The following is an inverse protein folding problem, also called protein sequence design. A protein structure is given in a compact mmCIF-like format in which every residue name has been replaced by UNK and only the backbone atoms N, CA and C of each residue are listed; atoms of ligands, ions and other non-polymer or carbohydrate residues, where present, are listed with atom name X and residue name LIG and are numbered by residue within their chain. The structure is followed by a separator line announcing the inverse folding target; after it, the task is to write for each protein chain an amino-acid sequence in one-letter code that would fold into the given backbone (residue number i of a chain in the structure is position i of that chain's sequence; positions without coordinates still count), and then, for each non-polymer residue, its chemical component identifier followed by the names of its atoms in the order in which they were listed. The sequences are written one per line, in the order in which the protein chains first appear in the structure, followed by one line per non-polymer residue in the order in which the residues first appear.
data_IF_778110533165
#
_entry.id   IF_778110533165
#
_cell.length_a   1.000
_cell.length_b   1.000
_cell.length_c   1.000
_cell.angle_alpha   90.00
_cell.angle_beta   90.00
_cell.angle_gamma   90.00
#
_symmetry.space_group_name_H-M   'P 1'
#
loop_
_entity.id
_entity.type
_entity.pdbx_description
1 polymer ?
#
# COMPACT_ATOMS: atom_id res chain seq x y z
N UNK A 1 -8.25 -2.66 -4.69
CA UNK A 1 -6.72 -2.86 -4.52
C UNK A 1 -6.43 -1.45 -3.41
N UNK A 2 -5.61 -1.72 -2.12
CA UNK A 2 -5.44 -0.77 -1.56
C UNK A 2 -4.00 0.47 -2.43
N UNK A 3 -2.92 -0.49 -2.32
CA UNK A 3 -1.75 0.09 -2.86
C UNK A 3 -1.05 -0.86 -4.58
N UNK A 4 -1.00 -0.17 -5.13
CA UNK A 4 -0.32 -0.24 -6.05
C UNK A 4 1.07 0.80 -6.65
N UNK A 5 1.99 -0.34 -6.08
CA UNK A 5 3.96 0.35 -6.09
C UNK A 5 4.49 -1.15 -6.26
N UNK A 6 5.31 -1.05 -6.51
CA UNK A 6 6.31 0.28 -7.44
C UNK A 6 5.19 0.55 -8.37
N UNK A 7 5.39 1.81 -9.04
CA UNK A 7 5.18 2.24 -10.34
C UNK A 7 5.73 2.52 -11.56
N UNK A 8 6.97 2.49 -11.73
CA UNK A 8 7.64 3.01 -12.48
C UNK A 8 7.79 3.49 -13.79
N UNK A 9 6.31 3.23 -14.16
CA UNK A 9 6.29 3.70 -15.35
C UNK A 9 4.92 4.96 -15.12
N UNK A 10 4.99 5.45 -13.72
CA UNK A 10 4.36 6.59 -13.74
C UNK A 10 2.24 6.37 -14.40
N UNK A 11 1.95 4.92 -14.11
CA UNK A 11 0.94 4.49 -14.72
C UNK A 11 -0.17 5.66 -14.04
N UNK A 12 -0.12 6.00 -12.40
CA UNK A 12 -1.07 6.20 -11.59
C UNK A 12 -1.18 8.02 -12.30
N UNK A 13 -0.37 8.96 -12.52
CA UNK A 13 -0.89 9.79 -12.76
C UNK A 13 -1.16 10.15 -14.30
N UNK A 14 -0.44 8.76 -15.11
CA UNK A 14 -1.66 8.97 -16.80
C UNK A 14 -2.76 8.84 -16.17
N UNK A 15 -3.15 7.75 -15.46
CA UNK A 15 -4.35 7.16 -15.63
C UNK A 15 -5.38 8.70 -14.89
N UNK A 16 -5.25 9.25 -13.64
CA UNK A 16 -5.52 10.34 -13.17
C UNK A 16 -6.04 11.46 -14.07
N UNK A 17 -4.86 11.79 -14.79
CA UNK A 17 -5.23 12.85 -15.89
C UNK A 17 -6.36 12.60 -17.42
N UNK A 18 -5.86 11.41 -17.46
CA UNK A 18 -7.37 10.80 -18.04
C UNK A 18 -8.45 10.74 -18.07
N UNK A 19 -9.03 10.33 -16.28
CA UNK A 19 -10.25 10.55 -15.71
C UNK A 19 -10.66 12.01 -15.14
N UNK A 20 -9.78 13.17 -15.18
CA UNK A 20 -9.70 14.44 -14.77
C UNK A 20 -9.98 15.55 -16.07
N UNK A 21 -9.88 14.50 -17.28
CA UNK A 21 -9.95 15.15 -18.70
C UNK A 21 -11.53 14.74 -19.35
N UNK A 22 -11.75 13.68 -19.10
CA UNK A 22 -12.98 13.32 -19.62
C UNK A 22 -14.42 14.09 -19.17
N UNK A 23 -15.39 14.02 -19.85
CA UNK A 23 -16.74 14.81 -19.24
C UNK A 23 -17.66 14.18 -18.74
N UNK A 24 -17.01 12.32 -18.83
CA UNK A 24 -18.23 11.36 -18.38
C UNK A 24 -17.86 11.15 -17.07
N UNK A 25 -19.18 10.94 -16.33
CA UNK A 25 -19.07 10.76 -14.50
C UNK A 25 -18.22 9.81 -14.64
N UNK A 26 -17.04 9.84 -13.35
CA UNK A 26 -16.28 8.98 -12.80
C UNK A 26 -16.86 8.52 -11.36
N UNK A 27 -17.32 7.71 -11.54
CA UNK A 27 -18.29 6.38 -10.41
C UNK A 27 -17.65 5.53 -10.00
N UNK A 28 -17.92 4.88 -9.06
CA UNK A 28 -17.12 3.36 -8.64
C UNK A 28 -17.34 2.40 -9.42
N UNK A 29 -18.16 2.50 -10.64
CA UNK A 29 -17.69 1.02 -11.65
C UNK A 29 -16.95 1.47 -12.15
N UNK A 30 -16.33 3.01 -12.85
CA UNK A 30 -15.34 3.55 -13.48
C UNK A 30 -14.11 3.16 -12.82
N UNK A 31 -14.15 3.10 -11.61
CA UNK A 31 -13.28 2.87 -10.59
C UNK A 31 -12.68 1.12 -10.63
N UNK A 32 -13.80 0.53 -10.66
CA UNK A 32 -13.59 -0.77 -10.83
C UNK A 32 -12.76 -1.63 -11.76
N UNK A 33 -13.49 -0.58 -13.34
CA UNK A 33 -12.61 -1.30 -14.49
C UNK A 33 -11.83 -1.00 -15.11
N UNK A 34 -11.23 0.53 -14.14
CA UNK A 34 -10.62 1.42 -15.00
C UNK A 34 -8.79 0.82 -14.64
N UNK A 35 -8.64 -0.76 -13.87
CA UNK A 35 -8.01 -0.86 -13.30
C UNK A 35 -7.02 -0.83 -12.19
N UNK A 36 -6.26 -0.99 -11.68
CA UNK A 36 -5.45 -1.18 -10.47
C UNK A 36 -4.59 0.14 -10.29
N UNK A 37 -4.50 0.70 -11.08
CA UNK A 37 -3.54 2.41 -10.83
C UNK A 37 -4.35 3.17 -11.17
N UNK A 38 -5.71 3.18 -10.95
CA UNK A 38 -6.43 3.86 -10.32
C UNK A 38 -7.68 4.15 -9.07
N UNK A 39 -6.98 3.10 -8.57
CA UNK A 39 -7.25 2.60 -6.90
C UNK A 39 -6.34 3.05 -6.06
N UNK A 40 -6.66 2.79 -4.85
CA UNK A 40 -6.10 2.82 -3.21
C UNK A 40 -5.28 4.59 -3.31
N UNK A 41 -4.04 4.28 -2.53
CA UNK A 41 -3.76 5.01 -2.37
C UNK A 41 -3.31 5.96 -2.55
N UNK A 42 -2.04 5.15 -3.77
CA UNK A 42 -1.00 6.13 -4.46
C UNK A 42 -2.29 7.27 -5.49
N UNK A 43 -3.75 6.63 -6.18
CA UNK A 43 -4.26 7.64 -6.86
C UNK A 43 -4.91 8.11 -5.88
N UNK A 44 -5.22 8.29 -4.55
CA UNK A 44 -6.03 9.05 -3.64
C UNK A 44 -4.51 10.39 -3.24
N UNK A 45 -3.24 9.89 -3.38
CA UNK A 45 -2.19 10.62 -3.00
C UNK A 45 -2.31 11.41 -4.21
N UNK A 46 -2.00 10.97 -5.25
CA UNK A 46 -1.72 11.97 -6.66
C UNK A 46 -2.97 13.26 -6.86
N UNK A 47 -4.39 12.75 -6.19
CA UNK A 47 -5.29 13.76 -6.54
C UNK A 47 -5.15 14.60 -5.74
N UNK A 48 -4.31 14.50 -4.53
CA UNK A 48 -4.18 15.47 -3.06
C UNK A 48 -3.15 16.63 -3.33
N UNK A 49 -1.74 15.74 -4.18
CA UNK A 49 -0.52 15.90 -3.71
C UNK A 49 0.33 16.67 -4.60
N UNK A 50 0.06 15.79 -5.86
CA UNK A 50 0.84 16.16 -7.18
C UNK A 50 0.93 17.69 -7.35
N UNK A 51 1.84 17.98 -7.46
CA UNK A 51 2.31 19.74 -7.47
C UNK A 51 1.52 20.01 -9.14
N UNK A 52 2.11 19.11 -10.02
CA UNK A 52 1.92 19.65 -11.26
C UNK A 52 0.09 19.43 -11.47
N UNK A 53 -0.36 19.07 -10.50
CA UNK A 53 -1.98 18.64 -10.88
C UNK A 53 -2.60 19.91 -9.98
N UNK A 54 -1.79 20.34 -8.64
CA UNK A 54 -2.82 21.61 -8.05
C UNK A 54 -2.30 22.54 -8.58
N UNK A 55 -1.17 22.83 -9.10
CA UNK A 55 -0.75 23.78 -10.09
C UNK A 55 -1.85 24.48 -11.48
N UNK A 56 -3.05 23.56 -11.32
CA UNK A 56 -3.72 23.35 -12.95
C UNK A 56 -5.20 23.90 -12.31
N UNK A 57 -5.84 23.77 -13.39
CA UNK A 57 -7.45 23.69 -13.38
C UNK A 57 -8.20 23.18 -12.65
N UNK A 58 -7.62 21.84 -12.98
CA UNK A 58 -7.98 20.96 -11.89
C UNK A 58 -7.12 20.81 -10.54
N UNK A 59 -6.76 21.43 -9.89
CA UNK A 59 -6.58 21.45 -8.41
C UNK A 59 -8.16 21.44 -7.43
N UNK A 60 -7.83 20.94 -6.38
CA UNK A 60 -9.44 20.91 -5.33
C UNK A 60 -9.39 22.42 -5.25
N UNK A 61 -10.58 22.86 -5.12
CA UNK A 61 -11.63 22.07 -5.13
C UNK A 61 -12.50 21.70 -6.03
N UNK A 62 -11.94 22.14 -7.35
CA UNK A 62 -12.08 21.88 -8.75
C UNK A 62 -13.52 20.51 -9.19
N UNK A 63 -14.61 20.54 -9.14
CA UNK A 63 -16.10 19.82 -9.16
C UNK A 63 -15.19 17.78 -10.01
N UNK A 64 -14.71 18.06 -10.88
CA UNK A 64 -14.26 17.01 -11.76
C UNK A 64 -13.08 16.51 -10.15
N UNK A 65 -12.03 16.87 -10.05
CA UNK A 65 -10.95 16.10 -8.98
C UNK A 65 -12.02 15.78 -7.82
N UNK A 66 -13.02 16.41 -7.66
CA UNK A 66 -13.67 16.31 -5.97
C UNK A 66 -14.51 14.51 -6.40
N UNK A 67 -15.08 14.94 -7.55
CA UNK A 67 -15.62 13.87 -8.15
C UNK A 67 -14.96 12.61 -8.13
N UNK A 68 -13.69 12.48 -9.13
CA UNK A 68 -12.95 11.20 -8.83
C UNK A 68 -12.37 10.95 -7.15
N UNK A 69 -12.04 11.63 -6.43
CA UNK A 69 -11.11 11.77 -5.41
C UNK A 69 -12.57 11.51 -4.85
N UNK A 70 -14.21 11.60 -4.81
CA UNK A 70 -14.84 10.76 -3.92
C UNK A 70 -15.09 9.26 -4.51
N UNK A 71 -14.83 8.87 -5.48
CA UNK A 71 -15.13 7.45 -6.29
C UNK A 71 -14.22 7.18 -5.83
N UNK A 72 -12.83 7.03 -5.87
CA UNK A 72 -11.63 6.62 -5.09
C UNK A 72 -11.72 6.15 -3.82
N UNK A 73 -11.81 7.38 -3.13
CA UNK A 73 -12.41 7.10 -1.23
C UNK A 73 -13.50 6.25 -1.21
N UNK A 74 -14.42 6.25 -1.57
CA UNK A 74 -15.61 5.15 -1.52
C UNK A 74 -15.27 3.75 -2.04
N UNK A 75 -14.47 3.64 -3.14
CA UNK A 75 -13.96 2.39 -3.39
C UNK A 75 -13.41 2.05 -2.50
N UNK A 76 -12.03 2.63 -2.04
CA UNK A 76 -11.62 2.07 -0.99
C UNK A 76 -12.18 1.49 0.50
N UNK A 77 -13.06 2.51 0.99
CA UNK A 77 -14.13 2.31 2.00
C UNK A 77 -14.75 0.59 2.01
N UNK A 78 -15.17 0.58 0.40
CA UNK A 78 -15.84 -0.96 0.05
C UNK A 78 -14.66 -1.88 0.46
N UNK A 79 -13.52 -1.65 0.14
CA UNK A 79 -12.71 -2.52 -0.27
C UNK A 79 -12.46 -2.71 0.92
N UNK A 80 -12.01 -2.31 1.95
CA UNK A 80 -11.72 -1.94 3.71
C UNK A 80 -12.97 -2.80 3.98
N UNK A 81 -14.34 -2.32 3.85
CA UNK A 81 -14.75 -3.47 4.80
C UNK A 81 -15.33 -5.15 4.11
N UNK A 82 -15.08 -5.14 2.92
CA UNK A 82 -14.79 -6.35 2.27
C UNK A 82 -13.75 -7.29 2.85
N UNK A 83 -12.93 -6.71 2.78
CA UNK A 83 -11.29 -7.21 3.31
C UNK A 83 -11.84 -7.54 5.14
N UNK A 84 -12.46 -6.81 5.94
CA UNK A 84 -12.49 -7.21 7.17
C UNK A 84 -13.68 -8.46 6.97
N UNK A 85 -14.53 -8.05 6.47
CA UNK A 85 -15.86 -9.25 6.52
C UNK A 85 -14.72 -10.80 6.11
N UNK A 86 -14.04 -11.13 5.01
CA UNK A 86 -13.34 -11.99 4.50
C UNK A 86 -12.58 -12.35 5.29
N UNK A 87 -11.74 -11.97 6.03
CA UNK A 87 -11.00 -12.33 7.25
C UNK A 87 -11.85 -12.66 8.17
N UNK A 88 -13.13 -11.90 9.13
CA UNK A 88 -13.71 -12.35 10.12
C UNK A 88 -13.98 -13.99 9.61
N UNK A 89 -14.94 -13.96 8.62
CA UNK A 89 -15.26 -15.68 8.29
C UNK A 89 -14.22 -16.52 7.65
N UNK A 90 -12.86 -16.12 7.11
CA UNK A 90 -11.71 -17.02 7.04
C UNK A 90 -11.05 -17.32 8.52
N UNK A 91 -11.39 -16.83 9.31
CA UNK A 91 -10.77 -17.17 11.27
C UNK A 91 -10.47 -18.36 11.35
N UNK A 92 -11.39 -18.86 10.86
CA UNK A 92 -11.46 -20.14 11.52
C UNK A 92 -10.52 -21.29 11.09
N UNK A 93 -10.98 -21.52 9.41
CA UNK A 93 -10.31 -22.15 8.55
C UNK A 93 -9.17 -21.69 8.62
N UNK A 94 -8.40 -20.40 8.47
CA UNK A 94 -7.16 -20.13 8.61
C UNK A 94 -6.26 -20.69 9.97
N UNK A 95 -7.29 -20.58 11.21
CA UNK A 95 -6.37 -21.18 12.25
C UNK A 95 -6.12 -22.78 12.69
N UNK A 96 -7.58 -23.25 11.61
CA UNK A 96 -7.43 -24.40 11.94
C UNK A 96 -6.05 -25.65 11.00
N UNK A 97 -6.20 -24.60 10.29
CA UNK A 97 -5.38 -25.42 8.78
C UNK A 97 -3.85 -25.09 9.25
N UNK A 98 -2.95 -26.16 9.96
CA UNK A 98 -1.89 -26.22 9.96
C UNK A 98 -0.60 -25.39 9.14
N UNK A 99 -0.66 -25.74 7.69
CA UNK A 99 0.36 -24.96 6.73
C UNK A 99 0.30 -23.12 7.09
N UNK A 100 -0.90 -22.56 7.19
CA UNK A 100 -1.11 -21.13 7.31
C UNK A 100 -0.06 -20.71 8.23
N UNK A 101 0.65 -21.57 9.17
CA UNK A 101 1.37 -21.03 10.46
C UNK A 101 2.60 -20.30 9.73
N UNK A 102 3.19 -21.81 9.08
CA UNK A 102 4.49 -21.56 8.68
C UNK A 102 4.42 -20.12 7.08
N UNK A 103 3.27 -20.15 6.48
CA UNK A 103 2.64 -19.08 5.35
C UNK A 103 2.88 -17.67 6.22
N UNK A 104 2.49 -17.57 7.62
CA UNK A 104 2.24 -16.53 8.26
C UNK A 104 3.66 -16.05 8.61
N UNK A 105 4.64 -16.88 8.89
CA UNK A 105 6.40 -16.54 8.90
C UNK A 105 6.96 -16.25 7.86
N UNK A 106 6.62 -17.01 7.08
CA UNK A 106 7.18 -16.70 5.32
C UNK A 106 6.83 -15.30 4.92
N UNK A 107 5.29 -14.58 5.53
CA UNK A 107 4.93 -13.30 4.96
C UNK A 107 5.17 -12.21 5.59
N UNK A 108 5.78 -12.29 7.00
CA UNK A 108 6.87 -11.53 8.02
C UNK A 108 7.88 -11.38 7.41
N UNK A 109 8.42 -12.46 7.34
CA UNK A 109 9.67 -11.95 6.51
C UNK A 109 10.03 -11.38 5.31
N UNK A 110 8.76 -11.66 4.43
CA UNK A 110 8.77 -11.14 3.02
C UNK A 110 8.30 -9.54 3.39
N UNK A 111 7.34 -9.28 4.78
CA UNK A 111 7.00 -8.14 4.29
C UNK A 111 8.40 -6.93 4.90
N UNK A 112 9.32 -7.54 6.19
CA UNK A 112 10.34 -7.17 6.17
C UNK A 112 11.64 -7.32 5.25
N UNK A 113 11.53 -7.87 4.14
CA UNK A 113 12.45 -7.55 3.12
C UNK A 113 12.43 -6.57 1.69
N UNK A 114 10.14 -7.18 1.82
CA UNK A 114 9.81 -5.60 1.14
C UNK A 114 10.50 -4.12 1.60
N UNK A 115 10.74 -3.99 2.88
CA UNK A 115 10.56 -2.94 3.75
C UNK A 115 12.03 -2.05 3.06
N UNK A 116 13.33 -3.79 3.46
CA UNK A 116 14.65 -3.08 3.43
C UNK A 116 15.29 -3.30 1.96
N UNK A 117 14.35 -4.38 1.15
CA UNK A 117 15.22 -3.92 0.22
C UNK A 117 14.38 -2.87 -1.08
N UNK A 118 12.96 -3.04 -0.72
CA UNK A 118 12.61 -1.95 -1.83
C UNK A 118 12.04 -0.39 -1.68
N UNK A 119 11.79 -0.78 0.00
CA UNK A 119 10.94 0.69 0.97
C UNK A 119 12.53 1.78 0.95
N UNK A 120 13.52 0.75 1.65
CA UNK A 120 14.85 1.90 2.00
C UNK A 120 15.77 1.43 0.71
N UNK A 121 16.10 0.42 0.61
CA UNK A 121 17.64 0.11 -0.08
C UNK A 121 17.56 0.90 -1.70
N UNK A 122 16.73 0.40 -2.27
CA UNK A 122 16.67 0.72 -3.86
C UNK A 122 16.43 2.49 -3.94
N UNK A 123 15.59 2.94 -3.36
CA UNK A 123 15.82 4.19 -3.61
C UNK A 123 16.66 5.35 -2.84
N UNK A 124 17.54 4.62 -1.74
CA UNK A 124 18.60 5.14 -1.67
C UNK A 124 19.82 4.61 -1.95
N UNK A 125 19.51 4.32 -3.16
CA UNK A 125 20.89 4.02 -4.11
C UNK A 125 21.61 2.90 -3.72
N UNK A 126 21.09 1.90 -2.78
CA UNK A 126 21.78 0.85 -1.93
C UNK A 126 21.91 -0.62 -2.94
N UNK A 127 21.44 -0.56 -3.47
CA UNK A 127 21.07 -1.54 -4.99
C UNK A 127 20.78 -0.97 -6.08
N UNK A 128 20.86 -1.57 -7.21
CA UNK A 128 21.16 -1.37 -8.62
C UNK A 128 22.30 -0.45 -9.39
N UNK A 129 21.97 0.74 -9.71
CA UNK A 129 22.85 1.54 -10.16
C UNK A 129 23.55 2.81 -9.35
N UNK A 130 23.49 2.64 -8.08
CA UNK A 130 23.90 3.71 -6.88
C UNK A 130 23.41 4.88 -6.68
N UNK A 131 22.80 5.04 -7.92
CA UNK A 131 21.97 6.59 -7.78
C UNK A 131 20.64 6.48 -6.87
N UNK A 132 20.32 7.72 -6.37
CA UNK A 132 19.24 7.78 -5.03
C UNK A 132 18.21 8.38 -6.00
N UNK A 133 16.93 7.84 -5.77
CA UNK A 133 15.76 8.08 -6.34
C UNK A 133 14.65 8.28 -5.49
N UNK A 134 14.30 10.03 -4.86
CA UNK A 134 12.77 9.67 -4.26
C UNK A 134 11.37 9.40 -4.81
N UNK A 135 11.41 9.55 -6.23
CA UNK A 135 10.43 9.23 -7.36
C UNK A 135 9.74 7.93 -7.04
N UNK A 136 10.86 6.35 -6.35
CA UNK A 136 10.54 5.50 -6.29
C UNK A 136 9.94 4.83 -5.27
N UNK A 137 10.18 5.42 -4.15
CA UNK A 137 9.41 5.45 -2.81
C UNK A 137 8.27 5.12 -3.25
N UNK A 138 7.14 4.56 -2.22
CA UNK A 138 5.60 4.81 -1.72
C UNK A 138 5.43 5.93 -1.37
N UNK A 139 4.58 6.49 -1.45
CA UNK A 139 4.21 7.97 -1.00
C UNK A 139 5.01 8.64 -1.24
N UNK A 140 5.56 9.19 -2.23
CA UNK A 140 6.48 10.31 -2.45
C UNK A 140 6.17 11.29 -2.51
N UNK A 141 4.78 11.51 -3.36
CA UNK A 141 4.27 13.24 -3.29
C UNK A 141 3.73 13.53 -2.28
N UNK A 142 3.47 13.06 -1.28
CA UNK A 142 3.07 13.35 -0.02
C UNK A 142 4.08 13.78 0.93
N UNK A 143 5.31 12.87 0.36
CA UNK A 143 6.47 13.00 1.24
C UNK A 143 6.50 11.94 2.89
N UNK A 144 5.32 11.35 2.63
CA UNK A 144 5.41 10.16 3.64
C UNK A 144 5.89 8.90 3.61
N UNK A 145 6.68 8.37 3.21
CA UNK A 145 7.45 7.39 2.79
C UNK A 145 7.91 7.12 3.85
N UNK A 146 9.01 7.51 5.11
CA UNK A 146 9.39 7.28 5.82
C UNK A 146 8.49 6.61 7.00
N UNK A 147 7.10 7.65 7.11
CA UNK A 147 5.97 7.35 7.92
C UNK A 147 5.44 6.04 7.65
N UNK A 148 5.08 5.80 6.40
CA UNK A 148 4.89 4.38 5.79
C UNK A 148 5.82 2.96 6.20
N UNK A 149 7.54 3.30 6.25
CA UNK A 149 8.31 2.43 6.87
C UNK A 149 7.96 2.35 8.17
N UNK A 150 7.58 3.55 9.00
CA UNK A 150 7.74 3.28 10.60
C UNK A 150 6.40 2.47 10.60
N UNK A 151 5.62 3.12 10.07
CA UNK A 151 3.88 2.24 10.78
C UNK A 151 4.30 0.30 9.63
N UNK A 152 5.25 0.29 9.29
CA UNK A 152 5.29 -1.59 8.89
C UNK A 152 6.13 -2.03 9.63
N UNK A 153 7.09 -1.24 10.23
CA UNK A 153 7.85 -1.52 11.76
C UNK A 153 6.73 -1.71 12.84
N UNK A 154 6.13 -1.40 12.92
CA UNK A 154 5.25 -0.71 13.98
C UNK A 154 4.27 -1.85 13.92
N UNK A 155 3.94 -2.04 12.40
CA UNK A 155 2.94 -3.44 12.70
C UNK A 155 3.31 -5.01 12.77
N UNK A 156 4.62 -5.12 12.32
CA UNK A 156 5.27 -6.48 12.35
C UNK A 156 5.96 -6.43 14.30
N UNK A 157 6.15 -5.46 14.48
CA UNK A 157 6.13 -5.46 16.29
C UNK A 157 5.11 -5.74 17.10
N UNK A 158 3.65 -5.01 16.80
CA UNK A 158 2.78 -5.39 17.57
C UNK A 158 1.87 -6.66 17.15
N UNK A 159 1.84 -7.00 15.89
CA UNK A 159 0.94 -8.27 15.33
C UNK A 159 2.07 -9.43 15.01
N UNK A 160 3.32 -9.49 14.78
CA UNK A 160 3.88 -10.55 13.66
C UNK A 160 4.42 -11.21 15.33
N UNK A 161 5.71 -9.99 15.73
CA UNK A 161 6.84 -10.52 16.30
C UNK A 161 6.70 -11.62 17.71
N UNK A 162 5.11 -10.98 18.63
CA UNK A 162 4.77 -11.68 19.65
C UNK A 162 4.63 -12.92 19.34
N UNK A 163 4.37 -13.38 18.39
CA UNK A 163 3.69 -14.71 17.66
C UNK A 163 4.89 -15.65 17.35
N UNK A 164 5.67 -14.74 16.41
CA UNK A 164 7.52 -15.35 16.45
C UNK A 164 7.96 -15.78 17.80
N UNK A 165 8.44 -15.17 18.11
CA UNK A 165 8.80 -15.18 19.60
C UNK A 165 8.02 -16.35 20.36
N UNK A 166 6.81 -16.62 20.59
CA UNK A 166 6.49 -17.76 21.34
C UNK A 166 6.33 -19.38 20.65
N UNK A 167 6.28 -19.37 19.19
CA UNK A 167 7.11 -19.95 18.14
C UNK A 167 7.89 -20.62 18.06
N UNK A 168 9.54 -19.89 18.71
CA UNK A 168 10.52 -20.29 18.80
C UNK A 168 10.71 -20.88 20.19
N UNK A 169 10.30 -19.85 21.58
CA UNK A 169 10.16 -20.67 22.37
C UNK A 169 9.55 -22.14 22.61
N UNK A 170 8.57 -22.19 22.11
CA UNK A 170 8.13 -23.67 21.98
C UNK A 170 8.93 -24.60 20.74
N UNK A 171 9.51 -24.02 20.30
CA UNK A 171 10.52 -24.84 19.42
C UNK A 171 12.19 -24.80 20.28
N UNK A 172 12.08 -24.93 21.44
CA UNK A 172 13.90 -24.70 22.10
C UNK A 172 14.53 -23.74 21.74
N UNK A 173 14.03 -22.88 21.07
CA UNK A 173 14.89 -21.74 20.91
C UNK A 173 15.19 -20.51 20.99
N UNK A 174 15.16 -20.57 22.09
CA UNK A 174 14.81 -19.50 23.47
C UNK A 174 15.75 -17.85 23.07
N UNK A 175 17.01 -18.43 22.74
CA UNK A 175 18.13 -17.38 22.65
C UNK A 175 17.87 -16.97 21.25
N UNK A 176 17.26 -17.37 20.25
CA UNK A 176 16.51 -16.65 19.24
C UNK A 176 15.65 -15.76 19.32
N UNK A 177 14.96 -16.21 20.45
CA UNK A 177 13.49 -15.83 20.26
C UNK A 177 13.78 -13.98 21.45
N UNK A 178 14.90 -13.93 22.19
CA UNK A 178 15.62 -13.01 22.97
C UNK A 178 16.17 -11.94 22.29
N UNK A 179 16.41 -11.84 20.81
CA UNK A 179 17.39 -11.33 19.79
C UNK A 179 16.16 -10.17 19.10
#
# INVERSE_FOLDING_TARGET
QFQFWPDPKNLVARKARYLLGTEAPVNADVINQSGVAVQGFPMAEYLLFDEQLNSGENALPAAKNCEVLSAVTRHMARIARNLADNWANFKQHYLDTAPYRDTTVKAGMTALEILEERRLAQPMGLRGNGKRNPYITDAWRSGKSLMAVEATVAGLENFYLPGLTTLLKTAGEAELADR
#
